data_IF_868407912907
#
_entry.id   IF_868407912907
#
_cell.length_a   1.000
_cell.length_b   1.000
_cell.length_c   1.000
_cell.angle_alpha   90.00
_cell.angle_beta   90.00
_cell.angle_gamma   90.00
#
_symmetry.space_group_name_H-M   'P 1'
#
loop_
_entity.id
_entity.type
_entity.pdbx_description
1 polymer ?
#
# COMPACT_ATOMS: atom_id res chain seq x y z
N UNK A 1 -5.17 3.51 15.21
CA UNK A 1 -4.46 4.20 14.39
C UNK A 1 -3.29 4.44 15.22
N UNK A 2 -2.91 4.28 17.07
CA UNK A 2 -1.74 4.66 17.52
C UNK A 2 -0.86 3.45 17.41
N UNK A 3 -1.43 1.97 17.78
CA UNK A 3 -0.93 0.98 17.65
C UNK A 3 -0.67 0.48 16.24
N UNK A 4 -2.07 0.71 15.20
CA UNK A 4 -1.19 0.23 14.07
C UNK A 4 -0.11 0.94 13.00
N UNK A 5 -0.01 2.54 13.70
CA UNK A 5 0.68 3.22 12.65
C UNK A 5 2.55 2.81 13.57
N UNK A 6 1.90 3.06 15.34
CA UNK A 6 4.07 3.09 15.77
C UNK A 6 3.92 1.71 16.00
N UNK A 7 3.13 0.78 16.08
CA UNK A 7 3.53 -0.72 16.26
C UNK A 7 3.82 -1.77 15.42
N UNK A 8 2.51 -1.65 14.48
CA UNK A 8 2.64 -3.00 12.99
C UNK A 8 3.52 -2.07 11.52
N UNK A 9 2.82 -0.91 11.55
CA UNK A 9 3.72 -0.65 10.47
C UNK A 9 5.58 -0.12 10.49
N UNK A 10 5.84 -0.07 12.04
CA UNK A 10 7.25 0.47 12.53
C UNK A 10 7.89 -1.06 12.21
N UNK A 11 6.89 -2.53 13.11
CA UNK A 11 7.58 -3.62 12.84
C UNK A 11 7.67 -4.34 11.37
N UNK A 12 7.14 -3.74 10.28
CA UNK A 12 7.18 -4.02 9.38
C UNK A 12 8.41 -3.52 8.31
N UNK A 13 9.21 -2.24 8.71
CA UNK A 13 10.34 -1.39 8.68
C UNK A 13 11.22 -2.16 9.06
N UNK A 14 11.21 -2.76 10.35
CA UNK A 14 12.20 -3.00 10.88
C UNK A 14 12.83 -4.74 10.57
N UNK A 15 11.38 -5.17 10.24
CA UNK A 15 11.32 -6.97 9.43
C UNK A 15 12.05 -6.59 8.13
N UNK A 16 11.88 -5.82 7.38
CA UNK A 16 12.36 -5.30 6.26
C UNK A 16 13.60 -5.22 6.46
N UNK A 17 14.16 -4.67 6.85
CA UNK A 17 15.43 -4.18 7.24
C UNK A 17 16.75 -5.22 7.60
N UNK A 18 16.16 -5.95 8.11
CA UNK A 18 16.39 -7.53 9.24
C UNK A 18 16.69 -8.47 8.18
N UNK A 19 15.94 -8.60 7.17
CA UNK A 19 15.76 -9.42 6.08
C UNK A 19 16.42 -8.91 4.77
N UNK A 20 16.68 -7.40 4.42
CA UNK A 20 17.55 -7.00 3.76
C UNK A 20 19.07 -7.39 3.98
N UNK A 21 19.62 -6.81 5.22
CA UNK A 21 20.26 -6.73 5.76
C UNK A 21 21.46 -7.95 6.21
N UNK A 22 20.46 -8.89 6.86
CA UNK A 22 20.54 -9.75 7.79
C UNK A 22 20.76 -9.33 9.21
N UNK A 23 21.78 -9.72 10.32
CA UNK A 23 21.87 -9.23 11.54
C UNK A 23 22.22 -7.75 11.62
N UNK A 24 22.62 -7.93 10.34
CA UNK A 24 23.21 -6.11 10.23
C UNK A 24 22.63 -5.26 10.32
N UNK A 25 21.65 -4.47 10.99
CA UNK A 25 21.22 -3.40 10.56
C UNK A 25 22.15 -2.29 10.25
N UNK A 26 22.85 -1.89 10.98
CA UNK A 26 23.77 -0.67 10.48
C UNK A 26 24.61 -0.82 9.05
N UNK A 27 24.72 -1.66 8.38
CA UNK A 27 24.69 -1.52 7.40
C UNK A 27 24.09 -2.10 5.65
N UNK A 28 24.25 -1.03 4.77
CA UNK A 28 23.24 -1.08 3.58
C UNK A 28 23.63 -2.53 2.72
N UNK A 29 22.69 -3.18 2.28
CA UNK A 29 22.74 -4.38 1.88
C UNK A 29 23.23 -3.92 0.08
N UNK A 30 23.40 -4.91 -0.67
CA UNK A 30 23.38 -5.04 -2.03
C UNK A 30 22.36 -4.74 -2.36
N UNK A 31 21.16 -5.42 -2.21
CA UNK A 31 20.01 -5.45 -2.73
C UNK A 31 19.16 -3.84 -2.49
N UNK A 32 19.64 -3.16 -0.81
CA UNK A 32 18.93 -1.77 -1.21
C UNK A 32 19.73 -0.47 -1.86
N UNK A 33 21.15 -1.20 -2.32
CA UNK A 33 21.73 -0.35 -2.92
C UNK A 33 21.23 -0.63 -4.60
N UNK A 34 20.74 -1.54 -4.89
CA UNK A 34 20.39 -1.96 -6.32
C UNK A 34 18.77 -1.26 -6.32
N UNK A 35 17.88 -1.46 -5.43
CA UNK A 35 16.66 -1.06 -5.31
C UNK A 35 16.48 -0.35 -3.95
N UNK A 36 16.90 1.32 -4.06
CA UNK A 36 16.98 2.31 -3.61
C UNK A 36 15.42 2.52 -2.96
N UNK A 37 14.48 2.73 -3.48
CA UNK A 37 13.01 2.40 -3.28
C UNK A 37 12.14 1.53 -2.89
N UNK A 38 11.41 2.03 -2.00
CA UNK A 38 10.67 0.80 -1.82
C UNK A 38 9.70 0.07 -2.57
N UNK A 39 9.06 1.45 -3.38
CA UNK A 39 8.41 1.11 -4.75
C UNK A 39 9.48 0.11 -6.12
N UNK A 40 10.55 0.50 -6.20
CA UNK A 40 11.21 0.22 -6.69
C UNK A 40 11.60 -1.71 -6.71
N UNK A 41 11.48 -1.72 -4.91
CA UNK A 41 12.16 -3.57 -4.44
C UNK A 41 10.73 -4.09 -4.43
N UNK A 42 9.54 -3.41 -4.73
CA UNK A 42 8.65 -4.16 -4.83
C UNK A 42 7.81 -4.49 -6.13
N UNK A 43 8.53 -3.73 -6.79
CA UNK A 43 8.38 -3.86 -8.49
C UNK A 43 9.31 -5.11 -8.75
N UNK A 44 9.78 -5.30 -8.29
CA UNK A 44 11.04 -5.96 -8.83
C UNK A 44 11.30 -7.72 -7.95
N UNK A 45 10.31 -7.49 -7.30
CA UNK A 45 10.74 -8.96 -6.25
C UNK A 45 10.88 -10.45 -7.00
N UNK A 46 10.21 -10.32 -7.98
CA UNK A 46 11.25 -11.56 -8.85
C UNK A 46 12.68 -11.84 -9.38
N UNK A 47 13.27 -10.82 -8.97
CA UNK A 47 14.59 -10.35 -9.19
C UNK A 47 15.42 -10.94 -8.21
N UNK A 48 14.99 -10.99 -6.81
CA UNK A 48 15.55 -11.60 -5.31
C UNK A 48 15.89 -12.64 -5.26
N UNK A 49 16.52 -12.76 -4.66
CA UNK A 49 16.86 -14.37 -4.27
C UNK A 49 16.07 -14.77 -3.43
N UNK A 50 15.54 -16.34 -4.09
CA UNK A 50 14.46 -17.09 -3.36
C UNK A 50 14.45 -17.09 -1.36
N UNK A 51 15.27 -17.47 -1.05
CA UNK A 51 15.33 -17.25 0.32
C UNK A 51 14.54 -16.26 0.59
N UNK A 52 14.92 -15.04 0.64
CA UNK A 52 14.31 -13.65 0.94
C UNK A 52 13.14 -12.91 0.62
N UNK A 53 12.76 -13.78 -0.70
CA UNK A 53 11.64 -13.27 -1.68
C UNK A 53 10.71 -13.21 -0.98
N UNK A 54 10.28 -14.11 -0.03
CA UNK A 54 9.07 -14.19 0.60
C UNK A 54 8.26 -13.60 1.88
N UNK A 55 10.01 -13.05 2.83
CA UNK A 55 10.08 -12.40 3.82
C UNK A 55 9.78 -10.76 3.26
N UNK A 56 10.41 -10.73 2.12
CA UNK A 56 10.28 -9.13 1.54
C UNK A 56 9.21 -9.11 0.70
N UNK A 57 8.49 -9.92 0.11
CA UNK A 57 6.99 -9.63 -0.35
C UNK A 57 6.12 -9.27 1.14
N UNK A 58 6.62 -10.03 1.96
CA UNK A 58 5.37 -9.95 3.03
C UNK A 58 5.53 -8.23 3.86
N UNK A 59 6.83 -8.58 4.16
CA UNK A 59 6.81 -6.96 5.19
C UNK A 59 7.32 -5.97 4.30
N UNK A 60 8.04 -5.62 3.46
CA UNK A 60 7.76 -4.51 2.01
C UNK A 60 6.27 -4.43 1.51
N UNK A 61 5.84 -5.66 1.36
CA UNK A 61 4.27 -5.31 0.89
C UNK A 61 3.53 -4.85 2.29
N UNK A 62 3.48 -5.30 3.41
CA UNK A 62 2.97 -4.50 4.87
C UNK A 62 3.23 -3.24 4.75
N UNK A 63 4.63 -2.66 4.62
CA UNK A 63 4.99 -1.42 4.88
C UNK A 63 4.57 -0.32 3.79
N UNK A 64 4.80 -1.01 2.57
CA UNK A 64 4.22 0.02 1.17
C UNK A 64 2.68 0.15 1.47
N UNK A 65 1.99 -1.15 1.60
CA UNK A 65 0.56 -0.59 1.56
C UNK A 65 -0.07 0.16 2.96
N UNK A 66 0.73 0.37 3.90
CA UNK A 66 0.79 0.87 5.12
C UNK A 66 0.99 2.48 4.86
N UNK A 67 1.96 2.66 3.97
CA UNK A 67 2.09 4.39 3.61
C UNK A 67 1.83 4.86 2.96
N UNK A 68 1.20 3.67 1.83
CA UNK A 68 0.01 4.35 1.18
C UNK A 68 -1.37 4.71 1.93
N UNK A 69 -1.92 3.73 2.50
CA UNK A 69 -2.96 3.44 3.07
C UNK A 69 -2.90 5.09 4.04
N UNK A 70 -1.77 5.48 5.22
CA UNK A 70 -2.18 6.46 5.74
C UNK A 70 -1.75 7.78 4.98
N UNK A 71 -0.98 8.06 4.04
CA UNK A 71 -0.96 9.21 3.00
C UNK A 71 -2.51 9.24 2.51
N UNK A 72 -3.63 8.39 2.41
CA UNK A 72 -5.07 8.77 2.15
C UNK A 72 -5.76 9.09 3.33
N UNK A 73 -5.37 8.87 4.56
CA UNK A 73 -6.14 8.74 5.16
C UNK A 73 -6.49 10.36 5.27
N UNK A 74 -7.85 11.00 6.01
CA UNK A 74 -8.18 12.81 6.58
C UNK A 74 -8.78 12.51 7.45
N UNK A 75 -9.01 13.58 8.48
CA UNK A 75 -9.36 13.75 9.64
C UNK A 75 -10.85 13.32 9.57
N UNK A 76 -11.76 12.50 10.36
CA UNK A 76 -12.77 12.29 10.32
C UNK A 76 -13.85 13.44 10.84
N UNK A 77 -14.77 14.03 9.88
CA UNK A 77 -15.43 15.30 10.55
C UNK A 77 -17.25 14.58 10.10
N UNK A 78 -17.51 14.30 11.80
CA UNK A 78 -18.82 13.82 12.48
C UNK A 78 -20.00 14.18 11.59
N UNK A 79 -19.76 15.95 11.30
CA UNK A 79 -20.68 16.63 10.00
C UNK A 79 -21.08 16.77 8.87
N UNK A 80 -20.11 16.04 8.25
CA UNK A 80 -19.39 16.18 7.08
C UNK A 80 -20.45 15.40 5.97
N UNK A 81 -21.21 15.99 4.92
CA UNK A 81 -22.12 15.05 4.42
C UNK A 81 -21.72 14.61 3.27
N UNK A 82 -22.17 13.68 2.79
CA UNK A 82 -21.62 12.90 1.77
C UNK A 82 -21.10 13.34 0.31
N UNK A 83 -22.16 14.21 0.21
CA UNK A 83 -22.07 15.27 -1.42
C UNK A 83 -20.58 16.08 -1.22
N UNK A 84 -20.28 16.34 -0.35
CA UNK A 84 -19.27 16.99 0.38
C UNK A 84 -17.73 16.36 -0.65
N UNK A 85 -18.37 15.20 -0.11
CA UNK A 85 -17.22 14.30 -0.61
C UNK A 85 -16.59 14.05 -2.07
N UNK A 86 -17.79 13.90 -2.24
CA UNK A 86 -18.29 13.65 -4.22
C UNK A 86 -17.67 15.04 -4.99
N UNK A 87 -18.04 16.04 -4.37
CA UNK A 87 -17.28 17.42 -5.31
C UNK A 87 -15.85 17.49 -4.79
N UNK A 88 -15.09 16.91 -4.22
CA UNK A 88 -13.62 16.12 -4.07
C UNK A 88 -13.02 15.47 -5.35
N UNK A 89 -13.69 14.74 -5.63
CA UNK A 89 -13.40 13.70 -6.67
C UNK A 89 -13.38 14.60 -7.95
N UNK A 90 -12.41 14.43 -8.59
CA UNK A 90 -12.20 15.18 -10.19
C UNK A 90 -12.81 14.70 -10.89
N UNK A 91 -13.48 15.33 -11.65
CA UNK A 91 -14.58 15.00 -12.78
C UNK A 91 -13.90 13.55 -13.89
N UNK A 92 -12.28 13.88 -14.42
CA UNK A 92 -11.94 12.48 -15.15
C UNK A 92 -12.29 11.45 -14.16
N UNK A 93 -11.53 11.16 -12.75
CA UNK A 93 -12.11 10.39 -11.78
C UNK A 93 -13.43 9.80 -12.07
N UNK A 94 -14.19 10.60 -11.95
CA UNK A 94 -15.73 10.24 -11.11
C UNK A 94 -16.48 9.65 -13.02
N UNK A 95 -16.03 9.94 -13.83
CA UNK A 95 -16.69 9.50 -15.25
C UNK A 95 -15.97 8.21 -15.61
N UNK A 96 -14.72 8.25 -14.69
CA UNK A 96 -14.01 6.31 -15.14
C UNK A 96 -14.69 5.63 -14.17
N UNK A 97 -15.22 6.25 -13.04
CA UNK A 97 -15.79 5.41 -11.72
C UNK A 97 -17.78 4.80 -12.38
N UNK A 98 -17.47 6.39 -13.34
CA UNK A 98 -19.11 6.07 -13.65
C UNK A 98 -18.93 4.83 -14.82
N UNK A 99 -18.17 4.84 -15.74
CA UNK A 99 -18.31 3.82 -16.92
C UNK A 99 -17.75 2.64 -16.30
N UNK A 100 -16.77 2.83 -15.47
CA UNK A 100 -16.40 0.93 -15.23
C UNK A 100 -17.11 0.16 -14.31
N UNK A 101 -18.08 1.13 -13.30
CA UNK A 101 -18.61 1.06 -12.12
C UNK A 101 -19.95 1.25 -12.09
N UNK A 102 -20.42 2.19 -12.64
CA UNK A 102 -22.01 2.45 -12.74
C UNK A 102 -21.86 3.95 -12.13
N UNK A 103 -21.80 3.72 -10.35
CA UNK A 103 -21.75 4.69 -9.29
C UNK A 103 -20.60 4.19 -8.26
N UNK A 104 -20.66 5.05 -7.72
CA UNK A 104 -19.80 4.91 -6.51
C UNK A 104 -20.07 3.91 -5.46
N UNK A 105 -21.60 3.72 -5.39
CA UNK A 105 -21.91 2.79 -4.23
C UNK A 105 -21.29 1.39 -5.09
N UNK A 106 -21.48 1.05 -6.31
CA UNK A 106 -21.13 -0.32 -6.83
C UNK A 106 -19.67 0.13 -6.75
N UNK A 107 -18.77 0.76 -6.97
CA UNK A 107 -17.07 0.39 -6.54
C UNK A 107 -17.07 0.44 -5.06
N UNK A 108 -17.53 0.77 -4.38
CA UNK A 108 -17.82 0.93 -2.87
C UNK A 108 -17.87 -1.05 -2.67
N UNK A 109 -18.62 -1.17 -3.02
CA UNK A 109 -19.13 -2.88 -3.01
C UNK A 109 -18.05 -3.62 -3.35
N UNK A 110 -17.52 -3.39 -4.32
CA UNK A 110 -16.56 -4.51 -5.34
C UNK A 110 -14.79 -4.51 -4.85
N UNK A 111 -14.95 -2.76 -3.93
CA UNK A 111 -13.65 -2.66 -3.35
C UNK A 111 -13.75 -3.32 -1.71
N UNK A 112 -15.02 -3.61 -1.61
CA UNK A 112 -15.34 -4.29 0.35
C UNK A 112 -14.62 -5.76 -0.13
N UNK A 113 -15.62 -6.23 -1.52
CA UNK A 113 -15.13 -8.11 -1.55
C UNK A 113 -14.08 -8.41 -1.92
N UNK A 114 -12.82 -6.95 -2.24
CA UNK A 114 -11.41 -7.35 -3.34
C UNK A 114 -10.02 -7.34 -2.74
N UNK A 115 -10.96 -6.75 -1.23
CA UNK A 115 -9.72 -6.35 0.06
C UNK A 115 -9.02 -7.15 0.78
N UNK A 116 -9.46 -8.77 0.43
CA UNK A 116 -8.28 -9.97 0.68
C UNK A 116 -7.53 -10.09 0.00
N UNK A 117 -6.83 -9.25 -0.71
CA UNK A 117 -5.79 -9.72 -1.65
C UNK A 117 -4.51 -8.72 -1.80
N UNK A 118 -3.55 -9.65 -1.91
CA UNK A 118 -2.11 -9.13 -1.60
C UNK A 118 -1.84 -7.73 -2.73
N UNK A 119 -1.30 -6.53 -2.36
CA UNK A 119 -1.21 -5.41 -3.00
C UNK A 119 -0.62 -5.30 -4.71
N UNK A 120 -1.40 -4.22 -5.31
CA UNK A 120 -0.99 -4.50 -6.88
C UNK A 120 0.50 -4.22 -7.08
N UNK A 121 1.23 -4.34 -6.46
CA UNK A 121 3.13 -3.33 -6.34
C UNK A 121 3.59 -4.47 -7.67
N UNK A 122 3.53 -5.83 -7.08
CA UNK A 122 4.20 -6.77 -8.00
C UNK A 122 3.61 -7.22 -9.34
N UNK A 123 2.66 -6.31 -9.94
CA UNK A 123 1.37 -6.64 -10.80
C UNK A 123 1.87 -5.15 -11.88
N UNK A 124 3.13 -4.88 -11.55
CA UNK A 124 3.20 -3.32 -12.02
C UNK A 124 2.14 -2.18 -12.25
N UNK A 125 1.23 -2.72 -11.45
CA UNK A 125 -0.31 -1.70 -11.30
C UNK A 125 0.44 -0.25 -10.08
N UNK A 126 -0.49 0.78 -10.62
CA UNK A 126 -0.31 1.92 -9.55
C UNK A 126 -1.57 1.76 -9.09
N UNK A 127 -1.40 1.61 -7.69
CA UNK A 127 -2.75 1.89 -6.69
C UNK A 127 -2.90 3.14 -6.56
N UNK A 128 -4.30 3.45 -6.62
CA UNK A 128 -4.73 4.77 -6.86
C UNK A 128 -5.45 4.92 -5.04
N UNK A 129 -5.46 3.51 -4.54
CA UNK A 129 -6.91 4.04 -3.17
C UNK A 129 -6.42 2.82 -2.34
N UNK A 130 -6.21 2.55 -0.67
CA UNK A 130 -6.11 1.04 0.03
C UNK A 130 -7.01 1.37 0.93
N UNK A 131 -7.55 0.40 1.33
CA UNK A 131 -8.12 0.21 2.77
C UNK A 131 -7.93 -1.01 3.61
N UNK A 132 -7.09 -0.91 4.37
CA UNK A 132 -6.61 -2.06 5.31
C UNK A 132 -7.62 -2.82 5.84
N UNK A 133 -8.12 -3.83 5.88
CA UNK A 133 -9.08 -4.60 6.49
C UNK A 133 -8.50 -5.95 7.52
#
# INVERSE_FOLDING_TARGET
MHYHYNILHKNYEVKLLETLRGRKIEEESKIEKQFPTLEELMRNLEQLPEEIKDDVRFFGGGLINHNFFFAHLTKFEPKRKEHELEDKISPPLLNLIQEKFTDLKELKKKLVKSALKDGPWALHCRPLIAIDV
#
